data_IF_919836125364
#
_entry.id   IF_919836125364
#
_cell.length_a   1.000
_cell.length_b   1.000
_cell.length_c   1.000
_cell.angle_alpha   90.00
_cell.angle_beta   90.00
_cell.angle_gamma   90.00
#
_symmetry.space_group_name_H-M   'P 1'
#
loop_
_entity.id
_entity.type
_entity.pdbx_description
1 polymer ?
#
# COMPACT_ATOMS: atom_id res chain seq x y z
N UNK A 1 3.41 -21.06 17.89
CA UNK A 1 3.09 -19.39 16.59
C UNK A 1 2.35 -18.56 17.76
N UNK A 2 3.35 -18.02 17.84
CA UNK A 2 2.05 -16.41 18.56
C UNK A 2 1.76 -15.34 17.68
N UNK A 3 0.34 -15.50 17.25
CA UNK A 3 -0.36 -14.11 16.74
C UNK A 3 0.10 -13.18 16.34
N UNK A 4 0.06 -12.18 15.94
CA UNK A 4 0.30 -10.48 16.46
C UNK A 4 -1.11 -9.88 16.28
N UNK A 5 -2.41 -10.68 15.93
CA UNK A 5 -3.46 -10.21 16.08
C UNK A 5 -4.03 -11.49 15.59
N UNK A 6 -5.61 -11.29 16.18
CA UNK A 6 -6.52 -12.44 15.50
C UNK A 6 -8.17 -12.04 15.48
N UNK A 7 -8.12 -10.60 15.07
CA UNK A 7 -9.38 -10.12 15.05
C UNK A 7 -9.91 -9.60 13.81
N UNK A 8 -9.19 -10.56 12.45
CA UNK A 8 -9.87 -10.15 11.04
C UNK A 8 -9.44 -12.19 10.53
N UNK A 9 -10.42 -12.49 9.58
CA UNK A 9 -10.29 -13.42 8.83
C UNK A 9 -9.32 -13.77 8.02
N UNK A 10 -8.34 -12.44 7.84
CA UNK A 10 -7.94 -12.50 6.76
C UNK A 10 -6.36 -11.31 6.87
N UNK A 11 -5.53 -11.25 6.63
CA UNK A 11 -4.61 -10.57 6.23
C UNK A 11 -3.74 -10.29 5.16
N UNK A 12 -3.91 -9.14 4.18
CA UNK A 12 -3.72 -9.10 2.53
C UNK A 12 -2.34 -8.17 2.29
N UNK A 13 -2.43 -7.63 3.71
CA UNK A 13 -0.82 -6.68 3.05
C UNK A 13 -0.56 -6.19 4.62
N UNK A 14 0.19 -6.05 4.41
CA UNK A 14 1.67 -5.46 5.99
C UNK A 14 2.62 -4.16 5.46
N UNK A 15 2.58 -3.57 6.54
CA UNK A 15 3.52 -2.15 6.89
C UNK A 15 4.01 -2.55 8.20
N UNK A 16 5.39 -2.31 8.27
CA UNK A 16 6.02 -1.80 9.59
C UNK A 16 5.83 -0.01 9.77
N UNK A 17 5.18 0.19 10.92
CA UNK A 17 5.36 1.60 11.35
C UNK A 17 6.74 1.63 12.52
N UNK A 18 6.66 3.03 13.15
CA UNK A 18 8.08 2.86 13.63
C UNK A 18 7.43 2.19 15.05
N UNK A 19 6.30 2.20 16.10
CA UNK A 19 5.83 1.81 17.24
C UNK A 19 4.87 0.68 16.71
N UNK A 20 4.20 0.20 15.58
CA UNK A 20 3.02 -1.03 15.38
C UNK A 20 3.16 -1.39 13.55
N UNK A 21 2.83 -2.84 14.01
CA UNK A 21 2.76 -3.37 12.65
C UNK A 21 0.87 -3.16 12.13
N UNK A 22 0.84 -2.76 10.86
CA UNK A 22 0.13 -2.65 10.21
C UNK A 22 -0.34 -3.62 9.38
N UNK A 23 -1.74 -3.96 9.38
CA UNK A 23 -2.60 -4.61 8.11
C UNK A 23 -3.67 -4.38 7.90
N UNK A 24 -4.19 -5.01 6.43
CA UNK A 24 -5.64 -4.80 6.21
C UNK A 24 -5.76 -6.13 6.04
N UNK A 25 -7.33 -5.58 6.09
CA UNK A 25 -7.99 -7.15 6.33
C UNK A 25 -8.49 -7.66 4.83
N UNK A 26 -8.47 -7.02 3.91
CA UNK A 26 -9.17 -7.02 2.76
C UNK A 26 -10.38 -7.25 2.03
N UNK A 27 -11.18 -6.24 3.27
CA UNK A 27 -12.10 -5.73 3.32
C UNK A 27 -12.25 -4.35 3.70
N UNK A 28 -12.85 -3.79 4.98
CA UNK A 28 -12.71 -2.58 4.91
C UNK A 28 -11.91 -1.92 5.43
N UNK A 29 -11.00 -2.43 6.63
CA UNK A 29 -10.24 -2.31 7.41
C UNK A 29 -8.77 -2.30 7.67
N UNK A 30 -7.90 -1.13 7.71
CA UNK A 30 -6.83 -1.28 8.19
C UNK A 30 -6.62 -1.26 10.26
N UNK A 31 -5.69 -2.16 10.17
CA UNK A 31 -5.27 -2.35 11.72
C UNK A 31 -4.43 -2.28 12.09
N UNK A 32 -3.76 -1.68 13.29
CA UNK A 32 -2.65 -1.22 13.82
C UNK A 32 -2.15 -2.36 14.82
N UNK A 33 -1.44 -3.06 15.09
CA UNK A 33 -1.04 -3.91 16.54
C UNK A 33 0.26 -2.89 17.02
N UNK A 34 0.15 -2.22 17.92
CA UNK A 34 1.43 -1.75 18.69
C UNK A 34 2.22 -2.06 19.45
N UNK A 35 3.56 -1.98 19.30
CA UNK A 35 4.05 -2.63 20.11
C UNK A 35 4.15 -2.76 21.39
N UNK A 36 3.20 -1.82 22.26
CA UNK A 36 2.68 -2.33 23.50
C UNK A 36 1.38 -3.64 23.80
N UNK A 37 0.89 -3.68 22.63
CA UNK A 37 0.33 -5.04 22.24
C UNK A 37 -1.35 -4.71 22.22
N UNK A 38 -1.46 -3.32 22.09
CA UNK A 38 -2.73 -2.67 21.80
C UNK A 38 -3.24 -2.68 19.92
N UNK A 39 -4.33 -3.66 20.08
CA UNK A 39 -4.92 -3.30 18.60
C UNK A 39 -5.49 -2.30 18.88
N UNK A 40 -5.34 -1.07 16.67
CA UNK A 40 -6.43 -0.50 16.91
C UNK A 40 -6.92 -0.36 15.38
N UNK A 41 -7.90 0.44 15.44
CA UNK A 41 -8.28 0.50 13.91
C UNK A 41 -7.72 1.88 13.21
N UNK A 42 -7.43 1.95 12.16
CA UNK A 42 -6.68 3.09 11.52
C UNK A 42 -7.42 3.58 10.85
N UNK A 43 -8.17 3.06 9.99
CA UNK A 43 -9.49 3.29 9.28
C UNK A 43 -9.78 1.98 8.88
N UNK A 44 -11.59 2.30 8.66
CA UNK A 44 -12.50 1.60 8.86
C UNK A 44 -13.37 1.99 7.49
N UNK A 45 -13.24 2.82 6.36
CA UNK A 45 -14.06 3.27 5.27
C UNK A 45 -13.23 2.85 3.72
N UNK A 46 -12.84 1.80 3.93
CA UNK A 46 -12.32 0.94 2.41
C UNK A 46 -13.43 0.22 2.55
N UNK A 47 -13.59 -0.08 0.80
CA UNK A 47 -14.22 -1.14 0.29
C UNK A 47 -13.23 -2.88 -0.20
N UNK A 48 -12.27 -2.29 0.09
CA UNK A 48 -11.47 -3.33 -0.63
C UNK A 48 -10.09 -3.60 -0.34
N UNK A 49 -9.25 -3.14 0.75
CA UNK A 49 -7.87 -2.62 1.72
C UNK A 49 -7.33 -3.57 1.14
N UNK A 50 -6.17 -3.79 0.40
CA UNK A 50 -5.16 -4.35 -0.61
C UNK A 50 -3.73 -4.00 0.02
N UNK A 51 -2.69 -4.03 -0.49
CA UNK A 51 -1.79 -3.38 -0.40
C UNK A 51 -1.57 -2.47 0.05
N UNK A 52 -0.05 -2.85 1.39
CA UNK A 52 -0.20 -1.57 2.10
C UNK A 52 1.34 -1.22 2.04
N UNK A 53 2.04 0.23 2.25
CA UNK A 53 3.28 0.56 2.09
C UNK A 53 3.32 1.69 3.31
N UNK A 54 4.41 1.41 4.07
CA UNK A 54 4.94 2.94 4.41
C UNK A 54 6.02 3.49 3.69
N UNK A 55 6.34 5.02 3.77
CA UNK A 55 6.97 6.08 3.03
C UNK A 55 8.67 5.76 4.40
N UNK A 56 8.47 5.47 5.46
CA UNK A 56 9.58 5.73 6.27
C UNK A 56 9.85 7.19 7.19
N UNK A 57 8.29 7.80 6.98
CA UNK A 57 8.40 9.56 7.31
C UNK A 57 7.19 9.34 7.75
N UNK A 58 6.21 8.89 7.34
CA UNK A 58 5.09 8.98 8.41
C UNK A 58 3.58 8.84 7.92
N UNK A 59 3.86 8.24 6.55
CA UNK A 59 2.23 8.02 5.63
C UNK A 59 2.53 6.64 5.19
N UNK A 60 1.31 5.88 5.84
CA UNK A 60 0.76 4.91 5.02
C UNK A 60 0.46 4.81 3.46
N UNK A 61 0.69 4.08 2.40
CA UNK A 61 -0.20 4.32 1.47
C UNK A 61 -1.39 3.18 1.46
N UNK A 62 -1.84 2.89 1.00
CA UNK A 62 -3.23 1.62 0.76
C UNK A 62 -3.87 1.55 -0.61
N UNK A 63 -3.75 0.42 -1.16
CA UNK A 63 -4.24 0.18 -2.29
C UNK A 63 -5.85 -0.26 -2.13
N UNK A 64 -6.73 0.21 -2.50
CA UNK A 64 -8.34 -0.21 -2.82
C UNK A 64 -8.67 -0.20 -4.12
N UNK A 65 -9.09 -1.96 -4.24
CA UNK A 65 -9.03 -2.47 -5.65
C UNK A 65 -10.67 -2.18 -6.32
N UNK A 66 -11.67 -1.64 -5.58
CA UNK A 66 -12.98 -1.22 -5.70
C UNK A 66 -13.48 0.53 -5.77
N UNK A 67 -12.32 0.84 -4.76
CA UNK A 67 -12.12 2.42 -4.69
C UNK A 67 -11.54 3.01 -5.82
N UNK A 68 -10.82 2.32 -6.86
CA UNK A 68 -10.11 2.93 -7.84
C UNK A 68 -9.03 3.65 -7.44
N UNK A 69 -8.48 3.50 -6.46
CA UNK A 69 -7.19 4.70 -5.63
C UNK A 69 -5.96 3.72 -4.84
N UNK A 70 -5.26 4.88 -4.88
CA UNK A 70 -4.58 4.33 -4.06
C UNK A 70 -4.80 5.81 -2.58
N UNK A 71 -4.86 5.34 -1.46
CA UNK A 71 -5.02 6.57 -0.16
C UNK A 71 -3.56 6.37 0.66
N UNK A 72 -3.59 7.34 0.94
CA UNK A 72 -2.91 7.74 1.98
C UNK A 72 -3.65 8.49 3.51
N UNK A 73 -2.61 7.90 4.84
CA UNK A 73 -3.22 8.06 5.95
C UNK A 73 -1.97 8.43 6.82
N UNK A 74 -2.05 8.56 7.76
CA UNK A 74 -1.07 8.76 8.84
C UNK A 74 -0.64 7.34 9.66
N UNK A 75 0.66 7.10 9.56
CA UNK A 75 1.38 5.48 9.97
C UNK A 75 0.96 6.13 12.03
N UNK A 76 0.30 5.23 12.43
CA UNK A 76 -0.07 4.74 13.78
C UNK A 76 -0.95 6.05 14.27
N UNK A 77 -1.97 6.79 13.91
CA UNK A 77 -3.40 6.98 13.93
C UNK A 77 -4.63 7.16 13.77
N UNK A 78 -5.88 6.96 13.91
CA UNK A 78 -6.64 6.87 13.55
C UNK A 78 -6.59 8.27 12.56
N UNK A 79 -7.11 7.99 11.35
CA UNK A 79 -7.80 9.03 10.46
C UNK A 79 -8.52 8.87 9.11
N UNK A 80 -8.98 9.76 8.75
CA UNK A 80 -9.67 9.44 7.43
C UNK A 80 -9.13 9.11 5.79
N UNK A 81 -9.07 8.24 5.25
CA UNK A 81 -7.91 7.96 4.37
C UNK A 81 -8.32 8.53 3.19
N UNK A 82 -6.73 9.50 2.55
CA UNK A 82 -6.66 10.92 1.88
C UNK A 82 -6.25 10.06 0.34
N UNK A 83 -7.27 10.09 -0.85
CA UNK A 83 -6.93 9.44 -1.96
C UNK A 83 -5.76 10.53 -2.91
N UNK A 84 -4.82 9.62 -2.87
CA UNK A 84 -4.01 10.37 -3.28
C UNK A 84 -3.40 9.85 -5.28
N UNK A 85 -3.96 8.99 -5.75
CA UNK A 85 -3.79 8.81 -7.07
C UNK A 85 -5.50 7.89 -7.45
N UNK A 86 -5.66 8.83 -8.63
CA UNK A 86 -6.76 7.11 -9.54
C UNK A 86 -5.82 6.53 -10.31
N UNK A 87 -6.44 4.84 -9.43
CA UNK A 87 -5.60 3.54 -10.35
C UNK A 87 -6.92 2.38 -9.78
N UNK A 88 -7.48 2.49 -10.86
CA UNK A 88 -7.99 1.46 -11.12
C UNK A 88 -7.74 -0.40 -10.67
N UNK A 89 -7.91 -1.00 -9.70
CA UNK A 89 -7.78 -2.16 -9.15
C UNK A 89 -6.75 -2.04 -8.90
N UNK A 90 -6.37 -1.28 -8.01
CA UNK A 90 -5.26 -1.29 -7.29
C UNK A 90 -5.17 -2.44 -6.30
N UNK A 91 -3.73 -3.01 -6.40
CA UNK A 91 -3.40 -4.04 -5.54
C UNK A 91 -2.70 -3.97 -4.78
N UNK A 92 -1.23 -4.15 -5.58
CA UNK A 92 0.05 -4.48 -4.94
C UNK A 92 0.14 -3.22 -4.89
N UNK A 93 1.13 -2.41 -3.88
CA UNK A 93 1.80 -0.93 -3.89
C UNK A 93 3.73 -1.01 -3.08
N UNK A 94 4.12 -0.80 -4.04
CA UNK A 94 5.66 -0.76 -3.38
C UNK A 94 6.43 0.97 -3.76
N UNK A 95 7.08 1.46 -2.58
CA UNK A 95 7.73 2.30 -2.62
C UNK A 95 9.18 2.33 -2.54
N UNK A 96 9.61 3.01 -3.63
CA UNK A 96 11.63 2.79 -4.59
C UNK A 96 11.94 4.55 -3.72
N UNK A 97 12.82 4.15 -3.23
CA UNK A 97 13.97 5.45 -2.11
C UNK A 97 14.84 5.64 -3.49
N UNK A 98 15.25 7.00 -4.17
CA UNK A 98 15.63 7.16 -5.32
C UNK A 98 17.55 6.96 -4.58
N UNK A 99 17.64 6.62 -3.65
CA UNK A 99 19.52 6.36 -3.09
C UNK A 99 19.08 4.83 -3.07
N UNK A 100 18.61 4.07 -3.63
CA UNK A 100 19.19 2.56 -3.87
C UNK A 100 20.27 2.96 -5.54
N UNK A 101 21.23 2.27 -5.05
CA UNK A 101 22.42 1.78 -5.99
C UNK A 101 22.43 1.51 -6.95
N UNK A 102 21.11 1.35 -7.62
CA UNK A 102 20.76 0.32 -8.60
C UNK A 102 19.90 1.37 -10.07
N UNK A 103 19.83 2.39 -9.84
CA UNK A 103 20.09 3.55 -10.95
C UNK A 103 20.88 3.51 -12.27
N UNK A 104 22.11 2.30 -12.23
CA UNK A 104 22.89 1.68 -13.53
C UNK A 104 22.69 1.22 -14.28
N UNK A 105 21.64 1.00 -14.20
CA UNK A 105 21.52 0.66 -16.15
C UNK A 105 19.81 0.96 -16.23
N UNK A 106 18.47 0.88 -15.70
CA UNK A 106 17.30 1.16 -16.32
C UNK A 106 16.70 2.53 -16.65
N UNK A 107 17.82 3.13 -17.09
CA UNK A 107 17.53 4.29 -17.95
C UNK A 107 17.75 3.67 -19.40
N UNK A 108 17.04 2.91 -19.87
CA UNK A 108 17.09 2.56 -21.11
C UNK A 108 15.25 2.23 -21.70
N UNK A 109 14.87 2.68 -22.49
CA UNK A 109 13.59 2.07 -23.01
C UNK A 109 12.53 2.66 -21.76
N UNK A 110 11.23 3.22 -22.76
CA UNK A 110 10.06 3.02 -22.37
C UNK A 110 9.63 2.09 -23.22
N UNK A 111 9.03 0.67 -22.09
CA UNK A 111 8.58 -0.77 -22.69
C UNK A 111 6.85 -0.69 -22.95
N UNK A 112 6.72 -0.07 -24.19
CA UNK A 112 5.70 -0.11 -24.83
C UNK A 112 4.95 -1.99 -24.82
N UNK A 113 3.83 -2.28 -23.85
CA UNK A 113 4.11 -3.82 -23.55
C UNK A 113 2.77 -3.88 -25.21
N UNK A 114 2.85 -4.36 -26.38
CA UNK A 114 1.76 -4.81 -27.31
C UNK A 114 0.74 -6.02 -26.85
N UNK A 115 -0.15 -5.52 -27.93
CA UNK A 115 -1.69 -6.59 -27.28
C UNK A 115 -1.03 -8.19 -27.86
N UNK A 116 -0.64 -8.85 -26.64
CA UNK A 116 -0.79 -10.39 -27.13
C UNK A 116 -1.97 -11.08 -26.45
N UNK A 117 -2.76 -11.70 -27.07
CA UNK A 117 -3.89 -12.27 -26.78
C UNK A 117 -3.60 -13.26 -25.07
N UNK A 118 -4.51 -13.06 -24.31
CA UNK A 118 -4.99 -14.04 -23.07
C UNK A 118 -3.75 -14.93 -22.56
N UNK A 119 -3.49 -14.23 -21.75
CA UNK A 119 -3.71 -14.38 -19.65
C UNK A 119 -3.04 -13.22 -19.33
N UNK A 120 -4.03 -12.73 -18.00
CA UNK A 120 -3.64 -11.95 -17.11
C UNK A 120 -2.57 -10.92 -16.97
N UNK A 121 -2.43 -10.07 -17.62
CA UNK A 121 -1.81 -8.92 -16.93
C UNK A 121 -1.68 -8.32 -15.37
N UNK A 122 0.00 -8.91 -14.96
CA UNK A 122 0.20 -8.26 -14.20
C UNK A 122 0.66 -7.34 -13.86
N UNK A 123 -0.26 -6.19 -13.61
CA UNK A 123 -0.27 -4.95 -13.84
C UNK A 123 0.58 -4.15 -12.34
N UNK A 124 1.89 -4.23 -12.53
CA UNK A 124 2.96 -3.64 -11.42
C UNK A 124 2.86 -2.65 -11.77
N UNK A 125 2.29 -1.52 -11.57
CA UNK A 125 2.17 0.48 -11.56
C UNK A 125 3.54 0.37 -10.68
N UNK A 126 4.35 1.20 -11.40
CA UNK A 126 5.03 1.95 -10.26
C UNK A 126 5.16 3.37 -10.81
N UNK A 127 4.38 3.97 -9.82
CA UNK A 127 3.68 5.35 -9.58
C UNK A 127 5.07 6.09 -9.00
N UNK A 128 5.68 6.76 -10.21
CA UNK A 128 7.05 7.76 -9.88
C UNK A 128 6.18 8.90 -9.20
N UNK A 129 5.98 8.96 -8.11
CA UNK A 129 5.44 9.80 -7.04
C UNK A 129 6.06 11.30 -6.90
N UNK A 130 7.63 11.18 -7.37
CA UNK A 130 8.28 12.51 -7.60
C UNK A 130 8.02 13.61 -8.45
N UNK A 131 6.77 13.86 -9.33
CA UNK A 131 6.66 14.79 -10.33
C UNK A 131 5.64 15.59 -9.37
N UNK A 132 5.08 14.48 -8.56
CA UNK A 132 3.97 15.83 -7.88
C UNK A 132 4.07 16.46 -7.20
N UNK A 133 5.49 16.41 -6.57
CA UNK A 133 6.15 17.64 -6.07
C UNK A 133 7.19 18.13 -6.12
N UNK A 134 6.70 19.56 -6.89
CA UNK A 134 7.40 21.03 -7.46
C UNK A 134 6.08 22.11 -7.18
#
# INVERSE_FOLDING_TARGET
STAVASNSAASVGVAACPNSVVFSDGAQNVFAMTLAGHLITLADTFNTARGIVWDGDGSLYVADSTKDGVFALPCGAPAAPQKVIDLPDATGIAIMKRNAVAFTSAQASETEIAEETGQAAIMSFVADLSDTFR
#
